data_IF_729862088751
#
_entry.id   IF_729862088751
#
_cell.length_a   1.000
_cell.length_b   1.000
_cell.length_c   1.000
_cell.angle_alpha   90.00
_cell.angle_beta   90.00
_cell.angle_gamma   90.00
#
_symmetry.space_group_name_H-M   'P 1'
#
loop_
_entity.id
_entity.type
_entity.pdbx_description
1 polymer ?
#
# COMPACT_ATOMS: atom_id res chain seq x y z
N UNK A 1 -6.86 7.04 2.21
CA UNK A 1 -7.66 7.25 3.02
C UNK A 1 -8.25 5.33 3.42
N UNK A 2 -8.36 5.22 5.11
CA UNK A 2 -8.12 4.10 5.69
C UNK A 2 -10.11 3.81 5.86
N UNK A 3 -10.28 2.88 5.40
CA UNK A 3 -12.06 2.52 5.51
C UNK A 3 -11.81 1.93 6.70
N UNK A 4 -13.37 1.57 7.49
CA UNK A 4 -13.43 1.23 9.09
C UNK A 4 -12.95 -0.12 8.27
N UNK A 5 -13.73 -1.55 7.75
CA UNK A 5 -12.79 -2.72 7.12
C UNK A 5 -11.36 -3.27 7.34
N UNK A 6 -10.61 -2.08 6.87
CA UNK A 6 -9.10 -2.16 6.81
C UNK A 6 -9.16 -2.15 8.39
N UNK A 7 -9.25 -0.70 8.93
CA UNK A 7 -9.12 -1.03 10.32
C UNK A 7 -9.51 -2.05 11.53
N UNK A 8 -10.66 -2.88 10.73
CA UNK A 8 -11.01 -3.90 11.58
C UNK A 8 -10.38 -5.38 11.19
N UNK A 9 -9.86 -5.01 10.33
CA UNK A 9 -8.98 -6.31 9.47
C UNK A 9 -7.47 -5.91 9.77
N UNK A 10 -6.60 -4.80 10.00
CA UNK A 10 -5.48 -4.58 10.16
C UNK A 10 -5.25 -4.87 11.99
N UNK A 11 -6.34 -5.01 13.04
CA UNK A 11 -6.06 -5.45 14.34
C UNK A 11 -4.86 -4.95 15.41
N UNK A 12 -3.94 -4.45 14.95
CA UNK A 12 -2.64 -3.78 15.46
C UNK A 12 -2.87 -2.50 14.95
N UNK A 13 -1.84 -1.48 16.03
CA UNK A 13 -1.41 0.07 15.10
C UNK A 13 -0.47 -0.11 14.31
N UNK A 14 0.19 -1.14 14.28
CA UNK A 14 1.74 -1.55 13.90
C UNK A 14 0.79 -1.68 11.87
N UNK A 15 0.25 -2.61 12.08
CA UNK A 15 -0.53 -2.61 10.63
C UNK A 15 -1.43 -1.62 10.19
N UNK A 16 -2.43 -0.60 11.25
CA UNK A 16 -2.57 0.51 10.80
C UNK A 16 -1.19 1.31 10.11
N UNK A 17 -0.44 1.49 10.88
CA UNK A 17 1.09 1.92 10.17
C UNK A 17 1.22 1.76 9.08
N UNK A 18 1.22 0.13 8.76
CA UNK A 18 1.44 0.38 7.33
C UNK A 18 0.79 0.12 6.03
N UNK A 19 -0.73 0.33 6.23
CA UNK A 19 -1.51 0.70 5.57
C UNK A 19 -1.25 2.39 5.34
N UNK A 20 -1.25 3.11 6.41
CA UNK A 20 -1.07 4.48 5.86
C UNK A 20 0.06 4.81 5.28
N UNK A 21 1.41 4.56 6.02
CA UNK A 21 2.37 4.96 5.17
C UNK A 21 2.98 4.35 4.11
N UNK A 22 1.95 3.28 3.37
CA UNK A 22 2.00 3.00 1.88
C UNK A 22 1.27 4.13 1.38
N UNK A 23 0.05 3.96 1.67
CA UNK A 23 -0.94 4.89 0.72
C UNK A 23 -0.19 6.30 0.38
N UNK A 24 1.18 7.22 1.76
CA UNK A 24 1.80 7.96 2.11
C UNK A 24 3.08 7.88 1.17
N UNK A 25 4.02 6.27 0.76
CA UNK A 25 4.78 6.28 0.34
C UNK A 25 4.21 6.60 -1.17
N UNK A 26 2.99 6.37 -1.83
CA UNK A 26 2.38 6.16 -2.96
C UNK A 26 2.53 7.98 -3.69
N UNK A 27 1.96 8.51 -2.44
CA UNK A 27 2.22 9.85 -2.67
C UNK A 27 3.38 10.87 -2.82
N UNK A 28 4.14 10.28 -2.00
CA UNK A 28 5.48 10.95 -2.33
C UNK A 28 6.45 10.69 -3.31
N UNK A 29 6.21 9.52 -3.73
CA UNK A 29 7.23 8.95 -5.06
C UNK A 29 6.28 9.96 -6.28
N UNK A 30 4.91 10.42 -5.70
CA UNK A 30 4.27 10.75 -7.15
C UNK A 30 3.40 9.64 -7.88
N UNK A 31 3.59 8.36 -7.89
CA UNK A 31 2.74 7.52 -8.87
C UNK A 31 1.91 7.48 -9.27
N UNK A 32 0.64 8.60 -8.51
CA UNK A 32 -0.79 8.98 -9.52
C UNK A 32 -0.15 9.45 -10.27
N UNK A 33 1.20 10.26 -10.93
CA UNK A 33 1.20 11.26 -11.71
C UNK A 33 1.45 10.49 -12.87
N UNK A 34 2.12 9.58 -12.20
CA UNK A 34 3.21 8.49 -13.33
C UNK A 34 2.37 7.93 -14.01
N UNK A 35 1.17 7.54 -13.26
CA UNK A 35 0.42 6.55 -14.26
C UNK A 35 -0.85 7.07 -14.66
N UNK A 36 -1.20 8.23 -14.51
CA UNK A 36 -2.09 9.58 -14.99
C UNK A 36 -3.45 8.19 -13.68
N UNK A 37 -3.18 8.02 -13.15
CA UNK A 37 -4.35 7.31 -12.30
C UNK A 37 -4.06 7.86 -10.96
N UNK A 38 -5.38 8.20 -10.22
CA UNK A 38 -5.71 8.21 -8.90
C UNK A 38 -5.64 7.10 -8.19
N UNK A 39 -4.19 6.40 -7.74
CA UNK A 39 -4.39 5.09 -7.16
C UNK A 39 -4.37 5.58 -5.80
N UNK A 40 -4.61 6.62 -5.70
CA UNK A 40 -5.25 7.03 -3.94
C UNK A 40 -6.69 7.00 -4.03
N UNK A 41 -7.56 6.56 -2.71
CA UNK A 41 -8.53 6.51 -2.56
C UNK A 41 -9.24 8.00 -2.97
N UNK A 42 -8.83 9.05 -2.64
CA UNK A 42 -9.03 10.55 -3.61
C UNK A 42 -9.75 10.22 -4.93
N UNK A 43 -9.27 9.79 -5.81
CA UNK A 43 -10.32 9.88 -7.41
C UNK A 43 -11.28 9.17 -7.09
N UNK A 44 -11.54 8.50 -6.01
CA UNK A 44 -13.00 7.45 -6.00
C UNK A 44 -13.88 8.67 -5.29
N UNK A 45 -13.42 10.10 -4.33
CA UNK A 45 -14.02 10.87 -3.80
C UNK A 45 -14.36 11.98 -4.49
N UNK A 46 -13.40 12.58 -5.66
CA UNK A 46 -13.18 13.26 -6.08
C UNK A 46 -14.32 13.34 -7.41
N UNK A 47 -14.59 12.03 -7.88
CA UNK A 47 -15.37 11.37 -8.82
C UNK A 47 -16.80 11.80 -8.23
N UNK A 48 -17.10 11.18 -7.04
CA UNK A 48 -18.20 11.02 -6.33
C UNK A 48 -18.90 13.19 -5.64
N UNK A 49 -17.55 14.01 -5.61
CA UNK A 49 -17.91 15.54 -5.84
C UNK A 49 -18.38 15.77 -7.10
N UNK A 50 -18.07 15.50 -8.13
CA UNK A 50 -18.00 15.60 -9.23
C UNK A 50 -19.90 15.91 -9.76
N UNK A 51 -20.25 17.13 -10.52
CA UNK A 51 -21.42 17.15 -10.92
C UNK A 51 -22.68 16.23 -11.81
N UNK A 52 -21.44 15.39 -12.47
CA UNK A 52 -21.85 14.25 -12.66
C UNK A 52 -20.93 13.07 -12.58
N UNK A 53 -21.33 12.25 -11.66
CA UNK A 53 -20.39 11.18 -11.13
C UNK A 53 -20.73 10.25 -12.08
N UNK A 54 -19.02 9.47 -12.65
CA UNK A 54 -18.91 8.41 -13.96
C UNK A 54 -19.44 7.09 -12.29
N UNK A 55 -20.39 6.52 -12.80
CA UNK A 55 -21.20 5.63 -12.14
C UNK A 55 -20.18 4.18 -12.66
N UNK A 56 -19.90 4.51 -14.02
CA UNK A 56 -19.13 3.03 -14.42
C UNK A 56 -17.84 3.13 -13.59
N UNK A 57 -17.37 3.57 -12.87
CA UNK A 57 -16.48 3.58 -11.67
C UNK A 57 -16.78 2.63 -10.05
N UNK A 58 -17.88 2.17 -10.38
CA UNK A 58 -18.26 1.05 -9.05
C UNK A 58 -18.46 -0.10 -10.05
N UNK A 59 -18.22 -0.31 -10.79
CA UNK A 59 -18.65 -1.85 -11.53
C UNK A 59 -17.30 -1.89 -11.96
N UNK A 60 -16.27 -2.94 -11.57
CA UNK A 60 -15.14 -3.37 -12.01
C UNK A 60 -14.46 -2.16 -11.64
N UNK A 61 -12.94 -2.71 -11.72
CA UNK A 61 -11.75 -1.82 -11.45
C UNK A 61 -12.22 -0.69 -12.78
N UNK A 62 -13.01 -0.01 -12.40
CA UNK A 62 -13.17 1.28 -13.23
C UNK A 62 -12.56 1.97 -14.66
N UNK A 63 -11.64 0.62 -15.36
CA UNK A 63 -10.44 1.39 -15.66
C UNK A 63 -9.30 2.09 -15.45
N UNK A 64 -9.24 1.85 -13.73
CA UNK A 64 -8.28 1.95 -13.15
C UNK A 64 -7.41 0.20 -13.58
N UNK A 65 -6.54 0.97 -13.91
CA UNK A 65 -4.74 -0.37 -14.54
C UNK A 65 -4.61 -0.82 -12.64
N UNK A 66 -4.29 -2.25 -13.02
CA UNK A 66 -3.39 -2.12 -11.79
C UNK A 66 -2.20 -1.50 -11.81
N UNK A 67 -1.46 -1.42 -10.03
CA UNK A 67 -0.61 -0.47 -9.86
C UNK A 67 1.00 -1.34 -10.51
N UNK A 68 2.06 -0.86 -11.67
CA UNK A 68 2.90 -0.94 -12.13
C UNK A 68 3.89 -1.82 -10.79
N UNK A 69 4.36 -3.07 -10.66
CA UNK A 69 5.12 -3.90 -9.56
C UNK A 69 6.45 -3.01 -9.15
N UNK A 70 6.72 -2.29 -9.70
CA UNK A 70 7.85 -1.83 -9.52
C UNK A 70 7.41 -0.63 -8.95
N UNK A 71 6.59 0.41 -9.31
CA UNK A 71 5.92 1.21 -8.49
C UNK A 71 5.65 0.95 -6.69
N UNK A 72 5.05 -0.52 -6.61
CA UNK A 72 4.42 -0.64 -5.71
C UNK A 72 5.38 -1.46 -5.00
N UNK A 73 6.68 -1.62 -5.36
CA UNK A 73 7.67 -2.23 -5.12
C UNK A 73 8.36 -1.25 -3.99
N UNK A 74 8.74 0.02 -4.51
CA UNK A 74 9.17 1.61 -4.47
C UNK A 74 8.30 1.58 -3.46
N UNK A 75 6.97 1.99 -3.59
CA UNK A 75 5.88 2.01 -2.13
C UNK A 75 6.36 1.26 -0.76
N UNK A 76 6.51 -0.14 -1.30
CA UNK A 76 7.02 -1.19 -0.02
C UNK A 76 7.99 -0.68 0.94
N UNK A 77 9.04 -0.44 -0.30
CA UNK A 77 10.34 -0.37 0.58
C UNK A 77 10.14 1.09 1.44
N UNK A 78 10.22 2.21 0.74
CA UNK A 78 9.81 3.30 1.49
C UNK A 78 8.82 3.22 2.61
N UNK A 79 7.86 3.11 2.48
CA UNK A 79 6.60 2.86 3.75
C UNK A 79 7.26 2.04 4.71
N UNK A 80 7.94 0.82 4.21
CA UNK A 80 8.73 0.37 5.57
C UNK A 80 9.55 1.38 6.53
N UNK A 81 10.28 1.63 5.61
CA UNK A 81 11.52 3.16 6.07
C UNK A 81 10.61 4.34 7.22
N UNK A 82 9.15 4.29 6.93
CA UNK A 82 8.23 5.37 7.51
C UNK A 82 7.95 4.83 8.69
N UNK A 83 7.87 3.55 9.10
CA UNK A 83 6.94 2.59 9.51
C UNK A 83 8.29 3.00 11.15
N UNK A 84 8.97 2.34 9.92
CA UNK A 84 10.44 1.64 11.01
C UNK A 84 10.87 3.69 12.32
N UNK A 85 11.07 4.61 11.18
CA UNK A 85 11.26 5.68 11.62
C UNK A 85 10.30 6.75 12.71
N UNK A 86 9.15 5.68 12.67
CA UNK A 86 8.07 6.28 13.43
C UNK A 86 7.70 5.21 14.62
N UNK A 87 8.93 4.59 14.86
CA UNK A 87 9.32 3.89 16.04
C UNK A 87 7.92 2.65 16.71
N UNK A 88 7.08 1.87 14.79
CA UNK A 88 6.50 0.74 15.29
C UNK A 88 7.19 -0.19 14.51
N UNK A 89 6.81 -1.52 14.40
CA UNK A 89 7.65 -2.52 14.26
C UNK A 89 7.21 -2.82 12.89
N UNK A 90 8.15 -3.07 12.19
CA UNK A 90 8.54 -3.97 10.38
C UNK A 90 8.36 -5.56 10.59
N UNK A 91 8.74 -6.21 11.64
CA UNK A 91 8.62 -7.48 11.23
C UNK A 91 7.16 -8.26 11.05
N UNK A 92 6.27 -7.46 11.26
CA UNK A 92 4.67 -8.27 10.98
C UNK A 92 4.49 -8.01 9.94
N UNK A 93 4.91 -6.78 9.19
CA UNK A 93 4.52 -6.27 7.73
C UNK A 93 4.53 -7.76 6.63
N UNK A 94 5.11 -8.55 6.10
CA UNK A 94 5.16 -9.38 5.40
C UNK A 94 3.76 -10.41 5.70
N UNK A 95 3.75 -11.18 6.86
CA UNK A 95 2.39 -11.80 7.71
C UNK A 95 1.22 -11.07 7.21
N UNK A 96 0.96 -9.61 7.76
CA UNK A 96 0.08 -8.73 7.28
C UNK A 96 -0.26 -8.57 5.87
N UNK A 97 0.64 -8.37 4.93
CA UNK A 97 0.07 -8.59 3.56
C UNK A 97 -0.05 -9.36 2.82
N UNK A 98 0.67 -10.71 3.34
CA UNK A 98 0.34 -11.85 3.15
C UNK A 98 -1.31 -12.57 3.37
N UNK A 99 -1.80 -12.23 4.75
CA UNK A 99 -2.95 -12.33 4.53
C UNK A 99 -3.33 -11.39 4.43
N UNK A 100 -3.89 -9.92 4.35
CA UNK A 100 -4.53 -9.41 2.67
C UNK A 100 -4.79 -9.93 1.85
N UNK A 101 -3.31 -10.42 0.64
CA UNK A 101 -3.82 -11.02 -0.46
C UNK A 101 -4.43 -12.31 -0.11
N UNK A 102 -4.32 -13.38 0.76
CA UNK A 102 -5.08 -14.72 1.07
C UNK A 102 -6.44 -14.21 1.07
N UNK A 103 -6.77 -13.55 1.77
CA UNK A 103 -8.30 -12.98 2.46
C UNK A 103 -9.25 -12.39 1.58
N UNK A 104 -8.26 -11.34 0.72
CA UNK A 104 -8.91 -10.98 -0.41
C UNK A 104 -8.13 -11.00 -1.42
N UNK A 105 -7.61 -11.59 -2.15
CA UNK A 105 -7.29 -12.23 -3.80
C UNK A 105 -7.72 -11.20 -4.66
N UNK A 106 -7.05 -11.39 -6.05
CA UNK A 106 -7.06 -10.35 -6.50
C UNK A 106 -8.41 -10.56 -7.93
N UNK A 107 -9.10 -11.57 -7.65
CA UNK A 107 -10.38 -11.62 -8.04
C UNK A 107 -11.74 -11.25 -7.22
N UNK A 108 -11.42 -10.56 -6.12
CA UNK A 108 -11.86 -9.58 -5.54
C UNK A 108 -12.15 -8.46 -6.22
N UNK A 109 -12.88 -8.05 -7.21
CA UNK A 109 -12.85 -6.83 -7.63
C UNK A 109 -13.24 -5.79 -6.62
N UNK A 110 -12.31 -4.48 -6.97
CA UNK A 110 -12.24 -3.58 -6.12
C UNK A 110 -11.63 -3.14 -5.07
N UNK A 111 -11.02 -4.98 -4.50
CA UNK A 111 -10.52 -5.37 -3.53
C UNK A 111 -8.69 -4.57 -3.67
N UNK A 112 -7.95 -4.57 -2.31
CA UNK A 112 -6.67 -3.92 -2.29
C UNK A 112 -6.01 -4.56 -3.63
N UNK A 113 -5.79 -5.98 -3.51
CA UNK A 113 -4.89 -6.43 -4.05
C UNK A 113 -5.43 -6.72 -5.88
N UNK A 114 -6.44 -6.17 -6.09
CA UNK A 114 -7.43 -6.36 -7.68
C UNK A 114 -6.19 -4.85 -8.14
N UNK A 115 -5.78 -4.23 -7.18
CA UNK A 115 -5.26 -2.91 -7.45
C UNK A 115 -3.79 -2.88 -7.34
N UNK A 116 -3.62 -3.79 -6.57
CA UNK A 116 -2.00 -4.04 -6.23
C UNK A 116 -1.40 -5.73 -6.50
N UNK A 117 -1.65 -6.04 -7.82
CA UNK A 117 -1.58 -7.73 -8.05
C UNK A 117 -0.27 -8.17 -7.83
N UNK A 118 0.94 -7.83 -7.74
CA UNK A 118 2.14 -8.13 -7.94
C UNK A 118 2.86 -9.02 -6.36
N UNK A 119 1.84 -9.49 -5.81
CA UNK A 119 2.02 -9.81 -4.47
C UNK A 119 3.50 -10.51 -4.09
N UNK A 120 3.96 -11.46 -4.78
CA UNK A 120 5.16 -12.25 -4.63
C UNK A 120 6.19 -10.80 -4.93
N UNK A 121 6.47 -10.37 -5.96
CA UNK A 121 6.79 -9.29 -5.61
C UNK A 121 7.25 -7.97 -4.71
N UNK A 122 6.09 -8.04 -4.22
CA UNK A 122 5.85 -7.15 -3.31
C UNK A 122 6.46 -7.92 -1.69
N UNK A 123 6.02 -8.45 -1.59
CA UNK A 123 6.78 -9.60 -0.25
C UNK A 123 7.87 -9.89 -0.40
N UNK A 124 8.21 -10.34 -1.29
CA UNK A 124 10.65 -10.37 -1.70
C UNK A 124 10.67 -8.72 -1.56
N UNK A 125 10.25 -7.86 -2.14
CA UNK A 125 10.58 -6.34 -1.60
C UNK A 125 10.12 -6.23 0.10
N UNK A 126 9.42 -6.51 0.66
CA UNK A 126 9.16 -6.07 2.43
C UNK A 126 10.47 -6.82 3.09
N UNK A 127 10.54 -8.28 2.39
CA UNK A 127 11.60 -8.84 3.24
C UNK A 127 12.58 -8.58 3.21
N UNK A 128 13.43 -8.04 2.25
CA UNK A 128 14.58 -7.16 1.72
C UNK A 128 14.65 -5.85 2.90
N UNK A 129 13.48 -5.47 2.95
CA UNK A 129 13.79 -4.45 3.29
C UNK A 129 13.52 -4.25 4.84
N UNK A 130 12.94 -5.17 5.15
CA UNK A 130 12.84 -5.66 6.73
C UNK A 130 14.12 -5.86 6.96
N UNK A 131 14.90 -6.82 6.27
CA UNK A 131 16.18 -6.90 7.17
C UNK A 131 17.35 -6.07 6.59
N UNK A 132 17.24 -5.33 5.51
CA UNK A 132 17.81 -3.80 5.82
C UNK A 132 17.13 -3.12 6.74
N UNK A 133 16.58 -2.65 7.14
CA UNK A 133 16.33 -1.83 8.53
C UNK A 133 17.27 -2.25 9.59
N UNK A 134 16.32 -3.94 9.70
CA UNK A 134 16.96 -4.11 10.69
C UNK A 134 18.70 -4.36 11.19
N UNK A 135 19.20 -4.47 9.48
CA UNK A 135 20.95 -4.44 10.34
C UNK A 135 21.30 -2.52 9.77
N UNK A 136 20.65 -1.80 9.53
CA UNK A 136 20.79 -0.53 9.87
C UNK A 136 20.77 0.32 11.59
N UNK A 137 19.60 -0.72 12.33
CA UNK A 137 19.19 -0.85 13.06
C UNK A 137 20.29 -1.30 14.75
N UNK A 138 20.63 -2.25 13.68
CA UNK A 138 21.65 -3.09 14.65
C UNK A 138 23.02 -2.74 14.36
N UNK A 139 23.82 -2.03 13.20
CA UNK A 139 24.82 -1.14 13.18
C UNK A 139 24.32 0.27 13.75
N UNK A 140 23.36 0.77 14.52
CA UNK A 140 23.17 2.11 14.85
C UNK A 140 22.93 3.56 13.74
N UNK A 141 23.07 2.94 12.38
CA UNK A 141 22.96 3.36 11.20
C UNK A 141 21.25 4.47 10.90
N UNK A 142 21.48 5.56 9.99
CA UNK A 142 20.48 6.22 10.06
C UNK A 142 19.67 5.24 9.14
N UNK A 143 18.50 5.24 9.81
CA UNK A 143 16.77 4.56 8.82
C UNK A 143 16.35 5.31 7.61
N UNK A 144 17.59 5.65 6.59
CA UNK A 144 16.92 6.00 5.02
C UNK A 144 16.46 4.86 4.47
N UNK A 145 16.15 4.96 3.37
CA UNK A 145 16.35 3.78 2.16
C UNK A 145 17.58 3.96 1.59
#
# INVERSE_FOLDING_TARGET
>A
MITRGMVNFAQSDDAIAYVLAKDIAHNVLGHAATTKQAYTVGGIIDNLVAVRPDLSMLIGTAGVKPMPQELDAAADNLSLYMVARAGYNVEGARAFWQRLATQYPASVLNGYTANHPAVSYRLATIDKTVAAIRSKQANKQPLIP
#
